data_IF_871753737400
#
_entry.id   IF_871753737400
#
_cell.length_a   1.000
_cell.length_b   1.000
_cell.length_c   1.000
_cell.angle_alpha   90.00
_cell.angle_beta   90.00
_cell.angle_gamma   90.00
#
_symmetry.space_group_name_H-M   'P 1'
#
loop_
_entity.id
_entity.type
_entity.pdbx_description
1 polymer ?
#
# COMPACT_ATOMS: atom_id res chain seq x y z
N UNK A 1 -34.87 -5.37 16.90
CA UNK A 1 -34.50 -4.38 16.21
C UNK A 1 -33.58 -3.93 14.93
N UNK A 2 -34.35 -4.25 13.83
CA UNK A 2 -33.12 -4.08 13.04
C UNK A 2 -33.43 -2.84 12.11
N UNK A 3 -32.28 -2.19 11.65
CA UNK A 3 -32.72 -0.67 11.04
C UNK A 3 -32.18 -0.56 9.61
N UNK A 4 -33.16 -0.95 9.23
CA UNK A 4 -32.43 -1.42 7.15
C UNK A 4 -32.37 0.73 6.80
N UNK A 5 -31.02 0.71 6.52
CA UNK A 5 -30.66 2.10 5.39
C UNK A 5 -31.35 2.11 4.46
N UNK A 6 -32.20 2.77 3.40
CA UNK A 6 -32.86 2.52 2.02
C UNK A 6 -31.74 3.67 1.29
N UNK A 7 -31.21 3.33 0.56
CA UNK A 7 -29.80 4.32 -0.53
C UNK A 7 -31.14 4.46 -1.60
N UNK A 8 -31.35 5.95 -2.34
CA UNK A 8 -31.99 6.69 -3.36
C UNK A 8 -31.38 6.46 -4.75
N UNK A 9 -30.90 5.61 -5.50
CA UNK A 9 -30.14 5.98 -6.40
C UNK A 9 -31.34 7.11 -7.44
N UNK A 10 -30.76 8.42 -7.47
CA UNK A 10 -31.92 9.15 -8.58
C UNK A 10 -31.08 9.05 -9.66
N UNK A 11 -32.23 9.17 -10.84
CA UNK A 11 -31.54 9.19 -12.37
C UNK A 11 -30.50 10.59 -12.92
N UNK A 12 -29.62 9.70 -13.36
CA UNK A 12 -28.84 10.65 -14.72
C UNK A 12 -28.95 10.29 -15.78
N UNK A 13 -30.44 11.07 -16.45
CA UNK A 13 -30.42 10.92 -17.74
C UNK A 13 -30.97 11.83 -17.94
N UNK A 14 -29.93 12.79 -18.76
CA UNK A 14 -30.18 14.35 -19.49
C UNK A 14 -29.32 14.53 -20.51
N UNK A 15 -29.93 14.36 -21.84
CA UNK A 15 -29.55 15.14 -22.97
C UNK A 15 -27.98 15.76 -23.45
N UNK A 16 -27.74 14.99 -24.32
CA UNK A 16 -26.78 15.27 -25.02
C UNK A 16 -26.82 14.77 -27.02
N UNK A 17 -27.87 14.68 -27.03
CA UNK A 17 -27.97 14.26 -28.74
C UNK A 17 -28.81 15.19 -29.54
N UNK A 18 -27.92 16.23 -29.57
CA UNK A 18 -27.75 17.49 -30.50
C UNK A 18 -26.11 17.96 -31.20
N UNK A 19 -25.59 17.55 -30.54
CA UNK A 19 -24.13 17.78 -31.00
C UNK A 19 -23.40 16.82 -32.36
N UNK A 20 -24.56 15.88 -33.00
CA UNK A 20 -23.62 15.58 -34.09
C UNK A 20 -24.02 15.33 -35.41
N UNK A 21 -25.10 16.62 -35.48
CA UNK A 21 -25.65 16.96 -37.05
C UNK A 21 -25.26 18.42 -37.88
N UNK A 22 -23.87 19.13 -36.61
CA UNK A 22 -23.30 20.39 -37.48
C UNK A 22 -21.76 20.20 -37.71
N UNK A 23 -21.07 19.26 -38.10
CA UNK A 23 -19.83 19.45 -38.43
C UNK A 23 -19.73 18.87 -39.72
N UNK A 24 -20.79 18.92 -41.04
CA UNK A 24 -20.29 18.82 -42.59
C UNK A 24 -20.28 19.72 -42.97
N UNK A 25 -19.72 20.95 -42.41
CA UNK A 25 -19.43 21.77 -43.47
C UNK A 25 -17.99 22.64 -43.54
N UNK A 26 -16.48 21.88 -43.71
CA UNK A 26 -15.82 22.53 -43.90
C UNK A 26 -14.83 21.67 -44.80
N UNK A 27 -14.74 21.05 -46.19
CA UNK A 27 -14.06 20.32 -47.00
C UNK A 27 -14.43 21.58 -48.11
N UNK A 28 -12.93 22.69 -48.59
CA UNK A 28 -12.09 23.07 -49.36
C UNK A 28 -11.25 23.82 -48.87
N UNK A 29 -9.82 23.26 -48.99
CA UNK A 29 -8.30 23.49 -48.73
C UNK A 29 -7.56 22.69 -49.09
N UNK A 30 -7.23 22.69 -50.74
CA UNK A 30 -6.03 22.58 -51.42
C UNK A 30 -5.46 21.64 -51.40
N UNK A 31 -5.21 20.15 -52.41
CA UNK A 31 -4.10 19.44 -52.88
C UNK A 31 -2.88 20.29 -53.28
N UNK A 32 -2.16 20.12 -52.29
CA UNK A 32 -0.50 20.37 -52.24
C UNK A 32 0.19 18.99 -51.44
N UNK A 33 0.28 18.31 -52.19
CA UNK A 33 1.69 17.33 -51.49
C UNK A 33 3.19 17.93 -51.74
N UNK A 34 3.92 18.49 -50.65
CA UNK A 34 5.46 18.00 -50.42
C UNK A 34 5.85 16.61 -50.37
N UNK A 35 6.48 16.33 -51.40
CA UNK A 35 7.69 14.98 -51.65
C UNK A 35 8.45 14.83 -50.30
N UNK A 36 7.94 13.88 -49.22
CA UNK A 36 9.10 13.93 -48.05
C UNK A 36 10.29 12.88 -48.69
N UNK A 37 11.30 13.91 -48.67
CA UNK A 37 12.69 13.46 -49.02
C UNK A 37 12.95 12.44 -48.18
N UNK A 38 12.60 10.89 -48.12
CA UNK A 38 13.53 10.12 -47.66
C UNK A 38 15.19 10.59 -46.93
N UNK A 39 15.10 10.94 -45.68
CA UNK A 39 16.08 11.23 -45.28
C UNK A 39 16.70 9.95 -44.87
N UNK A 40 17.90 9.18 -45.09
CA UNK A 40 18.44 8.29 -45.10
C UNK A 40 18.85 7.13 -43.62
N UNK A 41 18.18 6.73 -43.03
CA UNK A 41 18.47 6.45 -41.67
C UNK A 41 19.36 5.64 -41.41
N UNK A 42 20.28 7.06 -40.33
CA UNK A 42 21.18 6.69 -40.00
C UNK A 42 21.47 5.80 -39.31
N UNK A 43 21.98 4.73 -39.15
CA UNK A 43 21.96 3.50 -37.82
C UNK A 43 23.00 4.21 -37.38
N UNK A 44 22.23 4.87 -35.93
CA UNK A 44 23.32 5.55 -34.55
C UNK A 44 23.33 3.84 -34.37
N UNK A 45 24.77 3.59 -34.55
CA UNK A 45 25.36 2.54 -33.45
C UNK A 45 25.48 2.97 -32.06
N UNK A 46 24.09 2.98 -31.39
CA UNK A 46 24.48 2.65 -30.16
C UNK A 46 25.74 2.22 -29.08
N UNK A 47 26.55 2.93 -29.21
CA UNK A 47 27.58 2.54 -28.39
C UNK A 47 26.82 1.76 -26.79
N UNK A 48 26.84 0.59 -27.07
CA UNK A 48 26.18 -0.37 -25.81
C UNK A 48 27.54 -0.08 -24.97
N UNK A 49 27.17 0.67 -24.19
CA UNK A 49 28.12 0.35 -22.85
C UNK A 49 28.55 -0.98 -22.67
N UNK A 50 29.22 -1.36 -22.32
CA UNK A 50 29.31 -2.98 -21.81
C UNK A 50 28.50 -3.11 -20.36
N UNK A 51 28.97 -2.11 -19.43
CA UNK A 51 28.66 -2.02 -18.45
C UNK A 51 27.25 -2.05 -17.96
N UNK A 52 26.65 -1.92 -19.18
CA UNK A 52 24.76 -1.72 -18.65
C UNK A 52 24.22 -2.83 -18.89
N UNK A 53 24.63 -3.83 -20.30
CA UNK A 53 24.36 -4.85 -21.00
C UNK A 53 24.76 -5.86 -20.00
N UNK A 54 26.08 -5.31 -18.72
CA UNK A 54 25.95 -6.90 -17.62
C UNK A 54 25.39 -7.12 -16.71
N UNK A 55 24.92 -5.65 -16.29
CA UNK A 55 24.24 -5.81 -15.22
C UNK A 55 22.56 -6.03 -15.80
N UNK A 56 22.42 -5.57 -17.10
CA UNK A 56 21.15 -6.38 -17.34
C UNK A 56 20.90 -7.95 -17.29
N UNK A 57 22.14 -8.23 -17.80
CA UNK A 57 22.39 -9.95 -17.15
C UNK A 57 22.53 -10.75 -16.14
N UNK A 58 23.01 -10.06 -15.24
CA UNK A 58 23.63 -10.24 -14.05
C UNK A 58 22.32 -10.74 -12.71
N UNK A 59 22.83 -11.46 -12.11
CA UNK A 59 21.73 -11.93 -11.18
C UNK A 59 22.13 -12.68 -10.06
N UNK A 60 21.72 -12.32 -9.02
CA UNK A 60 21.67 -12.92 -7.52
C UNK A 60 21.17 -14.32 -7.38
N UNK A 61 21.12 -15.29 -6.71
CA UNK A 61 20.20 -16.25 -6.34
C UNK A 61 20.40 -15.99 -4.53
N UNK A 62 19.20 -16.01 -4.04
CA UNK A 62 18.74 -15.84 -2.86
C UNK A 62 18.65 -17.91 -2.31
N UNK A 63 19.77 -18.01 -1.20
CA UNK A 63 20.29 -18.89 -1.13
C UNK A 63 19.65 -19.72 -0.04
N UNK A 64 18.54 -19.45 0.33
CA UNK A 64 17.10 -20.16 1.20
C UNK A 64 16.26 -20.43 0.40
N UNK A 65 15.28 -19.82 -1.09
CA UNK A 65 14.45 -20.26 -1.70
C UNK A 65 14.91 -20.73 -2.91
N UNK A 66 16.68 -20.46 -2.95
CA UNK A 66 16.93 -21.05 -4.58
C UNK A 66 16.78 -19.87 -5.89
N UNK A 67 15.76 -18.92 -5.50
CA UNK A 67 15.17 -18.29 -6.58
C UNK A 67 16.27 -17.45 -7.07
N UNK A 68 16.20 -17.30 -8.46
CA UNK A 68 17.50 -16.38 -9.05
C UNK A 68 16.59 -14.72 -9.43
N UNK A 69 17.08 -13.71 -8.97
CA UNK A 69 16.54 -12.25 -9.40
C UNK A 69 17.76 -11.02 -10.26
N UNK A 70 16.77 -10.81 -11.09
CA UNK A 70 17.99 -9.70 -12.15
C UNK A 70 18.41 -8.47 -11.17
N UNK A 71 19.23 -8.03 -11.44
CA UNK A 71 19.70 -6.86 -10.30
C UNK A 71 18.42 -5.84 -10.53
N UNK A 72 18.03 -5.46 -9.26
CA UNK A 72 17.14 -4.40 -9.41
C UNK A 72 15.38 -5.41 -9.28
N UNK A 73 15.46 -5.98 -9.43
CA UNK A 73 13.75 -7.37 -9.29
C UNK A 73 13.91 -7.70 -7.18
N UNK A 74 12.91 -7.71 -6.55
CA UNK A 74 12.80 -8.25 -5.73
C UNK A 74 11.62 -9.15 -5.47
N UNK A 75 11.19 -9.63 -4.42
CA UNK A 75 10.19 -10.47 -4.38
C UNK A 75 10.11 -10.63 -2.51
N UNK A 76 8.64 -10.94 -2.02
CA UNK A 76 8.52 -11.03 -0.65
C UNK A 76 8.73 -12.86 -0.13
N UNK A 77 9.82 -12.58 0.65
CA UNK A 77 9.97 -13.87 1.02
C UNK A 77 8.56 -14.66 2.27
N UNK A 78 8.04 -15.44 1.45
CA UNK A 78 6.25 -16.51 2.05
C UNK A 78 7.23 -16.57 3.56
N UNK A 79 6.23 -16.30 4.48
CA UNK A 79 5.88 -16.92 5.83
C UNK A 79 7.39 -15.97 6.91
N UNK A 80 8.24 -15.40 5.97
CA UNK A 80 9.54 -14.19 7.08
C UNK A 80 8.83 -13.02 6.69
N UNK A 81 8.08 -12.24 5.82
CA UNK A 81 7.61 -11.17 5.69
C UNK A 81 8.75 -10.13 5.24
N UNK A 82 9.88 -11.00 4.42
CA UNK A 82 11.68 -10.25 3.93
C UNK A 82 11.44 -9.91 3.02
N UNK A 83 11.55 -8.58 2.06
CA UNK A 83 11.86 -7.76 1.11
C UNK A 83 13.12 -8.44 0.69
N UNK A 84 13.55 -9.21 -0.31
CA UNK A 84 14.51 -9.80 -0.74
C UNK A 84 15.20 -8.76 -2.35
N UNK A 85 15.83 -8.39 -2.23
CA UNK A 85 16.39 -7.61 -3.48
C UNK A 85 17.67 -7.97 -3.99
N UNK A 86 17.68 -7.86 -5.49
CA UNK A 86 19.26 -8.20 -6.04
C UNK A 86 20.33 -6.50 -6.04
N UNK A 87 21.27 -6.52 -5.38
CA UNK A 87 21.54 -5.28 -5.53
C UNK A 87 22.67 -5.20 -6.77
N UNK A 88 22.99 -4.02 -7.47
CA UNK A 88 23.70 -4.25 -8.33
C UNK A 88 25.25 -4.21 -8.10
N UNK A 89 25.58 -4.57 -6.46
CA UNK A 89 27.01 -5.40 -5.96
C UNK A 89 26.82 -7.07 -6.51
N UNK A 90 25.46 -7.25 -7.26
CA UNK A 90 25.12 -8.47 -7.23
C UNK A 90 24.97 -9.57 -5.86
N UNK A 91 25.32 -8.45 -4.89
CA UNK A 91 24.44 -8.79 -3.14
C UNK A 91 23.24 -9.15 -3.26
N UNK A 92 22.86 -9.80 -2.08
CA UNK A 92 21.15 -9.49 -2.22
C UNK A 92 21.01 -8.86 -0.63
N UNK A 93 20.62 -8.20 -0.76
CA UNK A 93 19.83 -6.97 0.05
C UNK A 93 18.42 -8.04 1.07
N UNK A 94 18.03 -7.77 2.52
CA UNK A 94 17.19 -8.35 3.15
C UNK A 94 16.48 -6.76 3.83
N UNK A 95 15.38 -6.60 3.25
CA UNK A 95 14.79 -5.50 4.32
C UNK A 95 14.05 -6.39 5.41
N UNK A 96 13.80 -6.22 6.53
CA UNK A 96 12.58 -6.67 7.67
C UNK A 96 11.63 -5.93 8.05
N UNK A 97 10.70 -6.01 8.50
CA UNK A 97 9.47 -5.32 9.02
C UNK A 97 10.06 -4.69 10.32
N UNK A 98 10.34 -3.30 10.51
CA UNK A 98 11.20 -2.41 11.54
C UNK A 98 9.90 -2.84 12.80
N UNK A 99 10.60 -2.38 14.35
CA UNK A 99 9.50 -2.61 15.25
C UNK A 99 9.44 -1.19 15.53
N UNK A 100 8.15 -0.19 15.44
CA UNK A 100 8.36 1.34 15.48
C UNK A 100 8.49 1.40 16.92
N UNK A 101 8.86 2.69 17.28
CA UNK A 101 8.39 3.04 19.05
C UNK A 101 7.31 3.63 18.95
N UNK A 102 6.53 2.46 20.00
CA UNK A 102 5.19 2.28 20.61
C UNK A 102 5.24 2.71 21.37
N UNK A 103 4.32 2.97 22.38
CA UNK A 103 3.79 3.49 24.00
C UNK A 103 3.88 2.25 24.51
N UNK A 104 4.07 2.24 25.99
CA UNK A 104 3.86 0.99 26.90
C UNK A 104 2.75 -0.31 26.51
N UNK A 105 3.27 -1.78 26.80
CA UNK A 105 1.82 -2.44 26.84
C UNK A 105 1.02 -2.81 25.57
N UNK A 106 1.75 -2.78 24.34
CA UNK A 106 1.98 -3.43 22.93
C UNK A 106 2.19 -4.60 22.42
N UNK A 107 1.36 -5.22 21.98
CA UNK A 107 1.35 -6.76 21.34
C UNK A 107 1.65 -6.89 19.85
N UNK A 108 2.14 -7.29 19.46
CA UNK A 108 2.10 -7.43 17.48
C UNK A 108 0.66 -8.52 17.40
N UNK A 109 0.33 -8.21 16.53
CA UNK A 109 -0.91 -8.96 15.95
C UNK A 109 -0.42 -9.54 14.76
N UNK A 110 -1.32 -10.73 14.78
CA UNK A 110 -0.80 -11.45 13.40
C UNK A 110 -1.03 -11.14 12.50
N UNK A 111 -0.84 -10.75 11.27
CA UNK A 111 -1.46 -10.96 9.83
C UNK A 111 -2.38 -11.24 9.17
N UNK A 112 -2.92 -10.41 8.91
CA UNK A 112 -4.76 -11.25 8.41
C UNK A 112 -4.49 -11.57 7.29
N UNK A 113 -3.57 -11.43 6.67
CA UNK A 113 -2.70 -12.53 5.14
C UNK A 113 -1.67 -12.75 5.20
N UNK A 114 -0.93 -13.77 5.03
CA UNK A 114 0.68 -14.43 5.05
C UNK A 114 1.25 -14.36 3.52
N UNK A 115 -0.23 -14.65 2.81
CA UNK A 115 0.35 -14.06 1.19
C UNK A 115 0.69 -13.16 0.89
N UNK A 116 0.90 -12.02 1.73
CA UNK A 116 0.68 -10.06 1.44
C UNK A 116 1.93 -9.91 1.50
N UNK A 117 2.58 -9.26 0.01
CA UNK A 117 3.76 -9.04 -0.25
C UNK A 117 4.10 -7.63 0.90
N UNK A 118 5.43 -7.66 0.53
CA UNK A 118 5.92 -6.43 1.76
C UNK A 118 5.81 -5.13 1.15
N UNK A 119 5.36 -4.46 1.88
CA UNK A 119 5.65 -4.39 3.62
C UNK A 119 4.03 -4.30 4.07
N UNK A 120 3.16 -4.88 3.41
CA UNK A 120 1.63 -5.28 3.69
C UNK A 120 1.65 -6.30 4.15
N UNK A 121 2.49 -7.29 4.47
CA UNK A 121 2.43 -8.25 5.23
C UNK A 121 3.23 -8.52 6.51
N UNK A 122 3.91 -6.63 7.05
CA UNK A 122 4.07 -6.53 8.25
C UNK A 122 2.96 -6.17 9.28
N UNK A 123 3.34 -6.62 10.93
CA UNK A 123 2.47 -7.05 11.62
C UNK A 123 1.92 -5.50 11.93
N UNK A 124 0.49 -5.43 12.51
CA UNK A 124 -0.18 -4.23 12.97
C UNK A 124 0.38 -4.31 14.58
N UNK A 125 0.63 -3.38 15.32
CA UNK A 125 0.40 -3.20 16.93
C UNK A 125 -0.82 -3.14 17.65
N UNK A 126 -1.56 -3.51 18.39
CA UNK A 126 -2.10 -3.03 19.33
C UNK A 126 -1.78 -2.94 20.91
N UNK A 127 -1.77 -1.77 21.34
CA UNK A 127 -1.21 -0.92 22.26
C UNK A 127 -2.72 -0.79 23.39
N UNK A 128 -2.80 -1.20 25.07
CA UNK A 128 -3.79 -1.10 25.81
C UNK A 128 -2.73 -0.30 26.71
N UNK A 129 -3.92 1.33 26.94
CA UNK A 129 -3.54 2.06 28.45
C UNK A 129 -4.59 2.43 28.78
N UNK A 130 -4.32 2.64 30.12
CA UNK A 130 -5.49 2.49 31.60
C UNK A 130 -5.51 3.90 31.82
N UNK A 131 -6.52 4.51 32.28
CA UNK A 131 -7.34 6.08 33.04
C UNK A 131 -7.79 5.57 34.05
N UNK A 132 -7.50 5.86 35.15
CA UNK A 132 -8.68 5.77 36.25
C UNK A 132 -8.76 6.86 37.06
N UNK A 133 -10.37 7.42 36.67
CA UNK A 133 -10.92 8.31 37.51
C UNK A 133 -11.96 8.08 38.48
N UNK A 134 -12.54 8.76 39.23
CA UNK A 134 -13.78 8.75 40.53
C UNK A 134 -14.72 8.11 40.29
N UNK A 135 -14.94 8.05 38.91
CA UNK A 135 -16.36 7.74 38.38
C UNK A 135 -15.56 6.14 37.44
N UNK A 136 -14.78 5.83 37.50
CA UNK A 136 -14.76 4.51 36.64
C UNK A 136 -13.01 4.27 35.63
N UNK A 137 -12.83 3.23 35.13
CA UNK A 137 -11.55 3.13 34.47
C UNK A 137 -12.17 3.52 33.08
N UNK A 138 -10.86 4.14 32.27
CA UNK A 138 -11.26 3.75 31.15
C UNK A 138 -10.09 3.23 30.30
N UNK A 139 -10.26 2.02 29.16
CA UNK A 139 -9.28 1.55 28.50
C UNK A 139 -9.17 2.01 27.47
N UNK A 140 -8.03 2.53 26.74
CA UNK A 140 -7.96 2.91 25.58
C UNK A 140 -6.90 1.30 24.58
N UNK A 141 -7.74 0.81 23.86
CA UNK A 141 -7.04 0.05 22.72
C UNK A 141 -6.72 1.01 21.45
N UNK A 142 -5.44 1.05 21.30
CA UNK A 142 -4.69 1.48 19.92
C UNK A 142 -4.16 0.80 18.51
N UNK A 143 -4.25 0.42 17.69
CA UNK A 143 -3.92 0.27 16.68
C UNK A 143 -2.78 0.69 15.78
N UNK A 144 -1.95 0.53 15.62
CA UNK A 144 -0.66 0.77 14.83
C UNK A 144 0.01 0.22 13.84
N UNK A 145 0.34 0.95 12.75
CA UNK A 145 1.13 0.18 11.63
C UNK A 145 2.65 0.05 11.97
N UNK A 146 3.32 -0.69 10.88
CA UNK A 146 4.20 -1.33 11.10
C UNK A 146 5.66 -0.59 10.69
N UNK A 147 4.53 1.12 10.49
CA UNK A 147 5.49 2.54 10.60
C UNK A 147 5.67 3.16 12.13
N UNK A 148 4.47 2.88 12.67
CA UNK A 148 4.30 3.30 13.96
C UNK A 148 3.06 4.48 13.50
N UNK A 149 2.08 4.56 12.74
CA UNK A 149 0.83 5.48 12.81
C UNK A 149 -0.29 4.65 13.46
N UNK A 150 -1.07 5.67 13.82
CA UNK A 150 -2.31 5.23 14.07
C UNK A 150 -3.50 4.77 13.40
N UNK A 151 -3.76 3.61 13.27
CA UNK A 151 -4.65 3.33 12.56
C UNK A 151 -5.85 3.44 12.97
N UNK A 152 -6.38 3.08 14.06
CA UNK A 152 -7.45 2.72 14.82
C UNK A 152 -7.50 3.11 16.67
N UNK A 153 -8.68 3.46 17.22
CA UNK A 153 -8.47 3.75 18.31
C UNK A 153 -10.13 3.57 19.09
N UNK A 154 -10.29 3.19 20.20
CA UNK A 154 -11.37 2.26 20.56
C UNK A 154 -11.23 3.02 22.18
N UNK A 155 -12.33 2.96 22.50
CA UNK A 155 -12.20 3.58 24.14
C UNK A 155 -13.30 2.90 24.60
N UNK A 156 -13.02 2.20 25.54
CA UNK A 156 -13.45 1.35 26.71
C UNK A 156 -13.82 1.70 28.08
N UNK A 157 -15.33 2.05 28.65
CA UNK A 157 -15.21 2.79 29.92
C UNK A 157 -15.75 1.60 30.48
N UNK A 158 -15.24 1.92 31.99
CA UNK A 158 -15.75 0.43 33.20
C UNK A 158 -16.31 1.86 34.08
N UNK A 159 -17.38 1.69 34.53
CA UNK A 159 -18.35 2.48 35.47
C UNK A 159 -17.67 1.71 36.95
N UNK A 160 -17.07 2.16 37.98
CA UNK A 160 -17.67 1.18 39.64
C UNK A 160 -19.02 2.18 40.16
N UNK A 161 -19.66 1.11 40.29
CA UNK A 161 -20.72 1.43 40.89
C UNK A 161 -20.65 1.31 42.47
N UNK A 162 -20.19 2.37 43.12
CA UNK A 162 -20.10 2.59 44.49
C UNK A 162 -21.11 1.88 45.79
N UNK A 163 -20.81 0.60 45.93
CA UNK A 163 -22.20 0.15 47.07
C UNK A 163 -21.41 0.61 48.33
N UNK A 164 -21.93 1.34 48.89
CA UNK A 164 -21.98 1.43 50.49
C UNK A 164 -22.82 0.49 50.99
N UNK A 165 -22.18 -0.07 51.88
CA UNK A 165 -22.80 -0.94 52.45
C UNK A 165 -23.13 -0.54 54.07
N UNK A 166 -24.60 -0.12 54.25
CA UNK A 166 -24.94 1.03 55.56
C UNK A 166 -24.75 -0.26 56.99
N UNK A 167 -23.77 -0.43 57.44
CA UNK A 167 -23.69 -0.79 58.94
C UNK A 167 -24.41 -0.33 59.87
N UNK A 168 -25.96 -0.81 59.94
CA UNK A 168 -26.71 -0.74 61.05
C UNK A 168 -26.00 -1.27 62.35
N UNK A 169 -25.59 -0.77 63.55
CA UNK A 169 -25.63 -0.25 64.38
C UNK A 169 -26.07 -0.47 65.69
#
# INVERSE_FOLDING_TARGET
MLIYMKVKFENFVSNNLKLILLLSLTIQVTLARPQQEKQPQQHKFATVNPYRHYFTSAKCKDLLTGRELYVGDFFTRSGQCIRIQCLGTLEIWEDRCQIPKLPDNCNSLPVANEFLDYPRCCPTYECHSYTTNPNGETETRQIYDHTGNLLRESLLHVIYQKVYVESDN
#
